data_IF_313575454583
#
_entry.id   IF_313575454583
#
_cell.length_a   1.000
_cell.length_b   1.000
_cell.length_c   1.000
_cell.angle_alpha   90.00
_cell.angle_beta   90.00
_cell.angle_gamma   90.00
#
_symmetry.space_group_name_H-M   'P 1'
#
loop_
_entity.id
_entity.type
_entity.pdbx_description
1 polymer ?
#
# COMPACT_ATOMS: atom_id res chain seq x y z
N UNK A 1 -49.90 13.38 -12.67
CA UNK A 1 -49.89 11.62 -12.39
C UNK A 1 -48.38 11.53 -12.16
N UNK A 2 -48.17 11.26 -10.69
CA UNK A 2 -46.93 11.18 -10.56
C UNK A 2 -45.83 9.83 -10.86
N UNK A 3 -44.46 10.01 -11.59
CA UNK A 3 -43.92 8.87 -12.29
C UNK A 3 -42.09 9.26 -11.26
N UNK A 4 -42.77 9.40 -9.97
CA UNK A 4 -41.34 9.20 -9.23
C UNK A 4 -41.28 7.76 -9.73
N UNK A 5 -39.57 7.83 -10.20
CA UNK A 5 -39.36 6.57 -10.40
C UNK A 5 -37.80 6.51 -10.91
N UNK A 6 -36.89 6.19 -10.30
CA UNK A 6 -35.83 5.45 -9.90
C UNK A 6 -34.63 5.93 -9.30
N UNK A 7 -35.23 6.03 -7.63
CA UNK A 7 -33.77 5.79 -7.12
C UNK A 7 -32.20 4.85 -7.65
N UNK A 8 -31.46 5.60 -7.84
CA UNK A 8 -30.13 5.15 -8.22
C UNK A 8 -29.42 4.89 -6.95
N UNK A 9 -29.59 3.71 -6.59
CA UNK A 9 -28.55 2.67 -5.23
C UNK A 9 -27.26 3.42 -5.30
N UNK A 10 -26.77 3.69 -4.45
CA UNK A 10 -25.90 4.18 -3.91
C UNK A 10 -24.99 2.60 -3.69
N UNK A 11 -23.41 2.61 -4.51
CA UNK A 11 -22.77 1.57 -4.95
C UNK A 11 -22.72 1.30 -2.96
N UNK A 12 -22.63 0.28 -3.24
CA UNK A 12 -22.51 -0.95 -1.58
C UNK A 12 -20.81 -0.47 -1.58
N UNK A 13 -20.76 -0.11 -0.40
CA UNK A 13 -19.47 0.13 -0.21
C UNK A 13 -19.37 -1.17 0.96
N UNK A 14 -18.94 -1.89 0.02
CA UNK A 14 -17.95 -3.85 0.25
C UNK A 14 -16.91 -2.96 1.25
N UNK A 15 -17.48 -3.34 2.95
CA UNK A 15 -16.59 -3.64 3.50
C UNK A 15 -15.11 -4.12 3.80
N UNK A 16 -14.17 -3.52 3.19
CA UNK A 16 -12.55 -3.96 2.90
C UNK A 16 -12.55 -4.19 4.28
N UNK A 17 -11.77 -5.82 4.76
CA UNK A 17 -11.52 -6.15 5.71
C UNK A 17 -10.27 -5.54 5.81
N UNK A 18 -10.25 -4.21 6.75
CA UNK A 18 -9.35 -3.02 6.66
C UNK A 18 -8.03 -3.89 7.19
N UNK A 19 -6.96 -4.17 6.34
CA UNK A 19 -5.14 -4.66 6.90
C UNK A 19 -4.97 -3.16 7.05
N UNK A 20 -4.10 -3.13 8.60
CA UNK A 20 -3.73 -2.06 9.12
C UNK A 20 -2.79 -1.66 7.79
N UNK A 21 -3.21 -0.17 7.32
CA UNK A 21 -2.39 0.78 6.44
C UNK A 21 -0.91 0.85 6.98
N UNK A 22 0.00 1.01 5.71
CA UNK A 22 1.43 1.19 6.45
C UNK A 22 1.65 2.18 7.31
N UNK A 23 0.33 3.46 7.39
CA UNK A 23 0.49 4.72 7.57
C UNK A 23 -0.10 4.31 9.15
N UNK A 24 -1.01 3.38 9.49
CA UNK A 24 -1.08 2.70 10.85
C UNK A 24 -0.12 2.57 11.93
N UNK A 25 0.91 1.82 11.01
CA UNK A 25 1.96 1.00 11.73
C UNK A 25 3.55 2.30 11.84
N UNK A 26 3.39 3.09 10.71
CA UNK A 26 4.94 3.67 10.40
C UNK A 26 4.52 5.27 10.38
N UNK A 27 5.28 6.04 10.71
CA UNK A 27 5.24 7.65 10.05
C UNK A 27 6.84 7.47 9.02
N UNK A 28 6.21 7.58 8.00
CA UNK A 28 6.69 7.98 6.68
C UNK A 28 7.96 9.42 6.65
N UNK A 29 8.97 9.45 6.36
CA UNK A 29 9.74 10.01 6.55
C UNK A 29 10.48 10.73 5.34
N UNK A 30 11.55 11.38 5.29
CA UNK A 30 12.31 11.52 4.02
C UNK A 30 12.20 10.46 3.17
N UNK A 31 12.44 10.65 1.91
CA UNK A 31 13.23 9.73 0.75
C UNK A 31 14.28 9.29 0.54
N UNK A 32 14.78 8.34 0.73
CA UNK A 32 15.70 7.71 0.68
C UNK A 32 16.58 7.13 -0.08
N UNK A 33 15.70 7.25 -1.50
CA UNK A 33 16.11 6.64 -2.81
C UNK A 33 14.92 6.30 -3.59
N UNK A 34 15.21 6.19 -4.92
CA UNK A 34 14.52 5.87 -6.04
C UNK A 34 14.63 4.95 -6.88
N UNK A 35 13.69 4.06 -7.07
CA UNK A 35 14.31 2.80 -7.85
C UNK A 35 12.86 3.46 -9.28
N UNK A 36 13.15 2.49 -10.58
CA UNK A 36 12.15 2.22 -11.45
C UNK A 36 10.83 2.05 -11.49
N UNK A 37 10.63 1.20 -10.16
CA UNK A 37 9.13 0.55 -9.83
C UNK A 37 8.84 1.02 -8.65
N UNK A 38 9.90 1.66 -7.61
CA UNK A 38 9.97 1.58 -6.07
C UNK A 38 10.56 2.65 -5.33
N UNK A 39 9.95 3.37 -4.78
CA UNK A 39 10.69 4.47 -3.53
C UNK A 39 10.79 3.95 -2.21
N UNK A 40 11.62 4.39 -1.63
CA UNK A 40 12.06 3.84 -0.49
C UNK A 40 12.14 5.02 0.23
N UNK A 41 11.52 5.03 1.67
CA UNK A 41 11.30 6.15 2.34
C UNK A 41 12.03 5.57 4.06
N UNK A 42 12.41 6.51 4.40
CA UNK A 42 12.94 6.40 5.63
C UNK A 42 11.35 6.39 6.81
N UNK A 43 10.64 5.02 7.58
CA UNK A 43 9.61 5.29 7.94
C UNK A 43 10.22 5.03 9.82
N UNK A 44 9.58 5.55 10.71
CA UNK A 44 9.73 5.16 12.35
C UNK A 44 8.67 4.61 12.75
N UNK A 45 8.96 3.34 13.42
CA UNK A 45 8.07 2.90 14.05
C UNK A 45 6.80 2.92 14.86
N UNK A 46 5.65 3.37 14.85
CA UNK A 46 4.60 3.88 15.97
C UNK A 46 4.41 2.92 17.20
N UNK A 47 4.63 1.69 17.20
CA UNK A 47 4.77 0.76 18.02
C UNK A 47 5.72 0.45 19.08
N UNK A 48 6.96 1.20 18.63
CA UNK A 48 8.33 1.53 19.21
C UNK A 48 9.45 2.31 18.34
N UNK A 49 8.62 3.76 19.50
CA UNK A 49 9.25 4.79 19.28
C UNK A 49 10.64 5.17 18.88
N UNK A 50 11.51 5.60 18.21
CA UNK A 50 13.17 5.44 17.67
C UNK A 50 13.57 4.31 17.40
N UNK A 51 12.60 3.36 16.73
CA UNK A 51 12.61 1.85 15.60
C UNK A 51 12.75 2.68 14.65
N UNK A 52 13.72 2.99 13.54
CA UNK A 52 13.86 3.57 12.10
C UNK A 52 13.80 2.13 10.94
N UNK A 53 13.19 2.13 10.16
CA UNK A 53 13.15 1.22 9.00
C UNK A 53 13.26 1.65 7.46
N UNK A 54 13.62 1.14 6.45
CA UNK A 54 13.63 1.24 5.36
C UNK A 54 12.72 0.79 4.67
N UNK A 55 11.45 1.54 4.36
CA UNK A 55 10.55 1.21 3.70
C UNK A 55 10.01 1.24 2.10
N UNK A 56 10.59 0.20 1.48
CA UNK A 56 10.39 -0.41 0.31
C UNK A 56 9.00 0.12 0.04
N UNK A 57 8.26 0.89 -1.12
CA UNK A 57 7.49 1.30 -1.23
C UNK A 57 7.22 0.98 -3.34
N UNK A 58 5.98 0.13 -3.98
CA UNK A 58 6.33 -0.46 -5.00
C UNK A 58 5.20 -0.12 -5.50
N UNK A 59 4.47 0.22 -6.46
CA UNK A 59 3.46 0.36 -7.47
C UNK A 59 2.98 -1.43 -8.40
N UNK A 60 2.40 -1.53 -7.67
CA UNK A 60 1.89 -2.79 -7.97
C UNK A 60 1.31 -2.91 -9.76
N UNK A 61 0.59 -1.29 -9.84
CA UNK A 61 0.08 -1.35 -11.61
C UNK A 61 2.12 -1.19 -12.44
N UNK A 62 2.71 -0.60 -12.14
CA UNK A 62 3.82 -0.70 -12.72
C UNK A 62 4.87 -1.84 -12.95
N UNK A 63 4.18 -2.96 -11.85
CA UNK A 63 4.70 -4.19 -11.87
C UNK A 63 3.92 -5.43 -13.10
N UNK A 64 2.95 -4.89 -13.64
CA UNK A 64 1.65 -5.65 -14.61
C UNK A 64 2.91 -6.60 -15.33
N UNK A 65 2.74 -7.75 -15.10
CA UNK A 65 3.50 -8.39 -16.22
C UNK A 65 5.10 -9.13 -16.33
N UNK A 66 5.35 -8.46 -14.91
CA UNK A 66 6.58 -8.51 -13.78
C UNK A 66 6.45 -9.01 -12.58
N UNK A 67 4.95 -9.93 -12.11
CA UNK A 67 4.76 -10.32 -11.00
C UNK A 67 6.08 -11.24 -10.08
N UNK A 68 6.13 -11.98 -11.27
CA UNK A 68 7.19 -13.37 -10.75
C UNK A 68 8.25 -12.53 -10.00
N UNK A 69 8.60 -11.39 -10.74
CA UNK A 69 10.18 -10.90 -9.92
C UNK A 69 10.31 -10.25 -8.82
N UNK A 70 8.64 -9.52 -8.52
CA UNK A 70 8.91 -9.33 -6.80
C UNK A 70 8.44 -10.23 -5.87
N UNK A 71 7.78 -11.39 -6.55
CA UNK A 71 7.61 -12.32 -5.39
C UNK A 71 8.81 -13.18 -5.36
N UNK A 72 10.02 -13.40 -5.85
CA UNK A 72 11.26 -14.23 -6.37
C UNK A 72 12.26 -12.60 -4.85
N UNK A 73 12.07 -11.61 -5.25
CA UNK A 73 12.77 -10.63 -4.23
C UNK A 73 12.27 -10.81 -2.67
N UNK A 74 10.82 -10.73 -2.61
CA UNK A 74 10.49 -11.43 -1.37
C UNK A 74 10.67 -12.14 -0.75
N UNK A 75 10.52 -13.59 -1.55
CA UNK A 75 11.58 -14.96 -1.31
C UNK A 75 12.96 -15.12 -0.90
N UNK A 76 13.75 -14.56 -1.95
CA UNK A 76 15.11 -14.15 -1.66
C UNK A 76 15.36 -13.52 0.10
N UNK A 77 14.67 -12.36 0.27
CA UNK A 77 14.76 -11.68 1.82
C UNK A 77 14.44 -12.06 2.74
N UNK A 78 13.33 -13.24 2.55
CA UNK A 78 12.64 -14.13 3.81
C UNK A 78 13.65 -15.06 4.45
N UNK A 79 14.48 -15.39 3.47
CA UNK A 79 15.67 -16.38 4.15
C UNK A 79 16.67 -15.97 4.67
#
# INVERSE_FOLDING_TARGET
>A
MPLFGKEKKTKKEEKDHRHPSLEDKYFLKELLGTGAFSVVRLAESKENPGVMHAVKIIDKKALKGKEDSLENEIKVLRR
#
